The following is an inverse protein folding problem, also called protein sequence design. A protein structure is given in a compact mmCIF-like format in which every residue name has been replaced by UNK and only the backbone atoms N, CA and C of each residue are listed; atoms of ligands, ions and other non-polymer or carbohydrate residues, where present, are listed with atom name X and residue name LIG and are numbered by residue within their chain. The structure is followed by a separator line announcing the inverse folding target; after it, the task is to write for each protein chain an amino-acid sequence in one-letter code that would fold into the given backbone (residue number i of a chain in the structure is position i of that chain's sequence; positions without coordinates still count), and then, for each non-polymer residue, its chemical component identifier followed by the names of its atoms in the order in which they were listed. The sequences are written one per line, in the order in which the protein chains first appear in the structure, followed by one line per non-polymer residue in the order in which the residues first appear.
data_IF_627408281570
#
_entry.id   IF_627408281570
#
_cell.length_a   1.000
_cell.length_b   1.000
_cell.length_c   1.000
_cell.angle_alpha   90.00
_cell.angle_beta   90.00
_cell.angle_gamma   90.00
#
_symmetry.space_group_name_H-M   'P 1'
#
loop_
_entity.id
_entity.type
_entity.pdbx_description
1 polymer ?
#
# COMPACT_ATOMS: atom_id res chain seq x y z
N UNK A 1 1.82 -4.03 10.49
CA UNK A 1 3.10 -3.79 11.06
C UNK A 1 4.26 -4.14 9.75
N UNK A 2 3.88 -4.80 8.48
CA UNK A 2 4.50 -4.19 7.51
C UNK A 2 3.45 -4.31 6.12
N UNK A 3 3.63 -3.16 5.26
CA UNK A 3 2.95 -3.44 3.98
C UNK A 3 3.51 -4.45 3.24
N UNK A 4 2.51 -5.25 2.73
CA UNK A 4 2.52 -6.17 1.75
C UNK A 4 2.95 -7.95 2.48
N UNK A 5 2.51 -7.41 3.99
CA UNK A 5 2.89 -8.64 4.33
C UNK A 5 4.43 -9.11 4.34
N UNK A 6 4.59 -10.55 4.51
CA UNK A 6 5.98 -11.42 3.91
C UNK A 6 6.13 -10.97 2.03
N UNK A 7 5.59 -10.25 1.50
CA UNK A 7 5.85 -10.40 0.28
C UNK A 7 7.03 -10.82 -0.39
N UNK A 8 8.21 -9.62 0.34
CA UNK A 8 9.87 -9.87 -0.13
C UNK A 8 10.10 -11.04 0.36
N UNK A 9 9.61 -11.84 1.37
CA UNK A 9 10.20 -13.05 2.19
C UNK A 9 10.15 -14.57 1.35
N UNK A 10 8.99 -14.28 0.61
CA UNK A 10 8.04 -15.96 -0.34
C UNK A 10 6.75 -15.97 0.14
N UNK A 11 5.98 -15.09 1.79
CA UNK A 11 4.82 -15.73 1.76
C UNK A 11 3.99 -15.55 1.00
N UNK A 12 2.68 -16.95 1.53
CA UNK A 12 1.79 -17.28 0.79
C UNK A 12 0.65 -16.54 0.98
N UNK A 13 -0.04 -15.76 1.54
CA UNK A 13 -1.33 -15.33 1.83
C UNK A 13 -1.69 -14.71 0.52
N UNK A 14 -2.91 -14.02 0.62
CA UNK A 14 -3.71 -12.73 -0.07
C UNK A 14 -2.90 -11.46 -0.81
N UNK A 15 -2.57 -10.56 0.57
CA UNK A 15 -1.82 -9.68 0.38
C UNK A 15 -0.50 -9.83 -0.35
N UNK A 16 0.20 -10.83 -0.34
CA UNK A 16 1.38 -11.01 -0.64
C UNK A 16 1.09 -11.30 -2.32
N UNK A 17 0.22 -12.24 -2.61
CA UNK A 17 0.10 -12.14 -3.86
C UNK A 17 -0.42 -11.42 -4.98
N UNK A 18 -0.99 -10.37 -4.07
CA UNK A 18 -1.59 -9.19 -4.63
C UNK A 18 -0.19 -8.20 -4.89
N UNK A 19 0.70 -8.04 -3.98
CA UNK A 19 1.52 -7.15 -3.95
C UNK A 19 2.81 -7.63 -5.00
N UNK A 20 2.87 -8.93 -5.13
CA UNK A 20 3.83 -9.52 -6.63
C UNK A 20 3.41 -9.76 -7.97
N UNK A 21 2.02 -9.33 -7.91
CA UNK A 21 1.63 -9.38 -9.18
C UNK A 21 0.86 -8.19 -9.94
N UNK A 22 1.20 -7.50 -8.65
CA UNK A 22 0.39 -5.54 -9.32
C UNK A 22 1.27 -4.75 -8.82
N UNK A 23 1.86 -3.46 -9.36
CA UNK A 23 2.16 -2.53 -9.09
C UNK A 23 1.78 -1.69 -7.25
N UNK A 24 0.80 -2.51 -6.61
CA UNK A 24 0.16 -1.96 -5.67
C UNK A 24 1.33 -2.04 -4.49
N UNK A 25 2.33 -2.62 -4.42
CA UNK A 25 3.53 -2.22 -3.59
C UNK A 25 3.73 -0.74 -3.50
N UNK A 26 3.65 -0.38 -4.46
CA UNK A 26 4.14 1.41 -5.21
C UNK A 26 3.51 2.22 -4.11
N UNK A 27 1.65 1.57 -3.81
CA UNK A 27 1.11 2.79 -3.09
C UNK A 27 1.52 2.42 -1.85
N UNK A 28 1.65 1.41 -1.13
CA UNK A 28 1.97 1.11 -0.04
C UNK A 28 3.59 0.78 0.87
N UNK A 29 4.42 0.69 0.01
CA UNK A 29 5.71 0.28 0.63
C UNK A 29 6.84 1.77 0.34
N UNK A 30 6.76 1.99 1.68
CA UNK A 30 7.33 3.47 1.70
C UNK A 30 8.98 3.32 1.68
N UNK A 31 9.40 1.74 1.87
CA UNK A 31 10.72 1.94 1.57
C UNK A 31 11.33 2.19 0.13
N UNK A 32 10.60 1.90 -1.08
CA UNK A 32 10.34 1.99 -1.86
C UNK A 32 10.15 3.52 -2.72
N UNK A 33 9.88 4.58 -1.96
CA UNK A 33 10.19 5.93 -2.36
C UNK A 33 10.97 6.35 -2.23
N UNK A 34 12.01 5.91 -1.34
CA UNK A 34 13.41 6.65 -1.48
C UNK A 34 14.32 6.19 -3.41
N UNK A 35 13.92 5.05 -3.71
CA UNK A 35 14.15 4.77 -4.83
C UNK A 35 13.47 5.72 -6.02
N UNK A 36 12.31 6.09 -5.94
CA UNK A 36 11.38 6.80 -7.16
C UNK A 36 12.04 8.07 -7.11
N UNK A 37 11.76 8.82 -8.22
CA UNK A 37 12.08 10.12 -8.49
C UNK A 37 10.87 11.26 -8.04
N UNK A 38 10.05 10.68 -7.69
CA UNK A 38 8.59 11.32 -7.69
C UNK A 38 8.06 10.41 -6.44
N UNK A 39 7.69 11.51 -5.23
CA UNK A 39 6.95 10.52 -3.83
C UNK A 39 5.45 10.44 -4.53
N UNK A 40 4.76 9.45 -4.11
CA UNK A 40 3.13 9.37 -4.72
C UNK A 40 2.38 9.87 -3.95
N UNK A 41 1.57 10.52 -3.99
CA UNK A 41 -0.18 11.20 -3.41
C UNK A 41 -0.31 9.93 -2.92
N UNK A 42 -0.72 9.88 -1.83
CA UNK A 42 -1.18 9.00 -1.07
C UNK A 42 -2.85 9.75 -0.16
N UNK A 43 -3.53 8.44 -0.66
CA UNK A 43 -4.98 8.76 0.62
C UNK A 43 -5.04 7.90 1.65
N UNK A 44 -5.97 8.01 2.58
CA UNK A 44 -6.95 7.14 3.44
C UNK A 44 -8.19 7.65 3.87
N UNK A 45 -8.85 6.93 4.28
CA UNK A 45 -10.62 6.86 4.55
C UNK A 45 -10.11 6.94 6.14
N UNK A 46 -10.58 7.92 6.66
CA UNK A 46 -11.04 7.89 8.05
C UNK A 46 -11.98 7.64 8.51
N UNK A 47 -11.89 7.29 10.21
CA UNK A 47 -13.00 6.31 10.81
C UNK A 47 -14.48 7.78 10.69
N UNK A 48 -14.61 8.40 9.82
CA UNK A 48 -15.49 9.27 10.10
C UNK A 48 -15.95 9.46 8.65
N UNK A 49 -15.41 8.77 7.38
CA UNK A 49 -15.58 8.31 6.19
C UNK A 49 -14.71 9.32 5.28
N UNK A 50 -14.39 10.21 5.50
CA UNK A 50 -13.54 11.48 4.85
C UNK A 50 -12.27 10.76 3.91
N UNK A 51 -11.98 11.07 2.84
CA UNK A 51 -10.77 10.99 2.42
C UNK A 51 -9.86 11.44 2.67
N UNK A 52 -8.76 11.71 3.11
CA UNK A 52 -7.71 12.47 3.29
C UNK A 52 -6.39 12.51 2.88
N UNK A 53 -5.62 13.16 2.28
CA UNK A 53 -4.07 13.55 1.89
C UNK A 53 -3.27 12.42 3.38
N UNK A 54 -2.07 11.98 2.62
CA UNK A 54 -1.57 11.50 3.77
C UNK A 54 -0.14 11.84 3.99
N UNK A 55 0.01 13.45 4.97
CA UNK A 55 0.90 14.08 4.96
C UNK A 55 2.46 13.07 5.64
N UNK A 56 1.84 12.50 6.46
CA UNK A 56 3.22 11.59 7.17
C UNK A 56 2.91 10.21 6.63
N UNK A 57 3.70 9.83 5.91
CA UNK A 57 3.76 8.46 5.36
C UNK A 57 4.18 7.55 6.20
N UNK A 58 4.70 7.36 7.78
CA UNK A 58 4.88 6.34 8.26
C UNK A 58 4.33 6.11 9.35
N UNK A 59 2.92 7.44 9.28
CA UNK A 59 1.30 6.74 10.21
C UNK A 59 0.28 6.13 9.47
N UNK A 60 0.86 5.84 7.78
CA UNK A 60 0.19 4.59 6.78
C UNK A 60 -0.52 3.39 7.33
N UNK A 61 0.66 3.02 7.82
CA UNK A 61 0.69 1.18 8.26
C UNK A 61 1.54 1.40 10.02
N UNK A 62 0.51 0.26 10.56
CA UNK A 62 -0.48 -0.22 10.59
C UNK A 62 -1.79 0.58 10.30
N UNK A 63 -2.93 0.20 9.52
CA UNK A 63 -4.09 1.47 9.83
C UNK A 63 -4.78 1.20 10.96
N UNK A 64 -4.99 2.21 11.30
CA UNK A 64 -6.62 2.66 12.67
C UNK A 64 -7.11 1.53 12.38
N UNK A 65 -7.96 0.86 13.38
CA UNK A 65 -9.08 0.09 13.72
C UNK A 65 -10.19 0.23 12.82
N UNK A 66 -10.76 0.07 11.90
CA UNK A 66 -11.52 0.10 11.07
C UNK A 66 -11.60 1.35 9.67
N UNK A 67 -10.08 1.26 9.64
CA UNK A 67 -9.45 2.55 8.74
C UNK A 67 -9.26 1.26 7.37
N UNK A 68 -9.77 2.42 6.25
CA UNK A 68 -9.33 1.84 5.04
C UNK A 68 -8.17 2.37 4.04
N UNK A 69 -7.83 2.21 3.31
CA UNK A 69 -6.34 2.11 1.83
C UNK A 69 -7.47 1.94 0.56
N UNK A 70 -7.13 3.11 0.05
CA UNK A 70 -8.18 2.65 -1.79
C UNK A 70 -7.01 3.21 -2.52
N UNK A 71 -6.70 2.47 -3.27
CA UNK A 71 -5.50 2.54 -4.49
C UNK A 71 -6.49 2.43 -5.84
N UNK A 72 -6.59 3.47 -6.68
CA UNK A 72 -7.05 3.11 -8.14
C UNK A 72 -5.78 2.92 -8.95
N UNK A 73 -6.81 2.58 -9.94
CA UNK A 73 -5.14 2.63 -11.29
C UNK A 73 -4.34 1.26 -11.02
N UNK A 74 -4.04 0.47 -10.02
CA UNK A 74 -3.71 -0.73 -10.41
C UNK A 74 -3.62 -1.74 -11.34
N UNK A 75 -2.02 -1.83 -11.80
CA UNK A 75 -1.61 -2.42 -12.69
C UNK A 75 -1.49 -4.52 -12.48
N UNK A 76 -2.21 -5.21 -13.00
CA UNK A 76 -2.10 -6.46 -13.07
C UNK A 76 -0.87 -6.80 -14.19
N UNK A 77 0.36 -7.27 -13.86
CA UNK A 77 1.34 -7.52 -14.80
C UNK A 77 1.73 -8.91 -15.17
N UNK A 78 1.38 -10.02 -14.14
CA UNK A 78 1.32 -11.01 -13.56
C UNK A 78 0.02 -12.30 -13.04
N UNK A 79 -0.15 -12.97 -13.85
CA UNK A 79 -1.26 -14.22 -13.77
C UNK A 79 -1.19 -15.09 -12.66
N UNK A 80 -2.54 -15.43 -11.90
CA UNK A 80 -2.27 -16.75 -10.58
C UNK A 80 -2.08 -17.81 -11.53
#
# INVERSE_FOLDING_TARGET
TSPGGGYRKGDGAQEENLFRRSDYFRSLDIDLDSIQDEIPERFYCSNDGQMRSLVDLTTMYPIDEYGAIYTSGLTFFRKS
#
